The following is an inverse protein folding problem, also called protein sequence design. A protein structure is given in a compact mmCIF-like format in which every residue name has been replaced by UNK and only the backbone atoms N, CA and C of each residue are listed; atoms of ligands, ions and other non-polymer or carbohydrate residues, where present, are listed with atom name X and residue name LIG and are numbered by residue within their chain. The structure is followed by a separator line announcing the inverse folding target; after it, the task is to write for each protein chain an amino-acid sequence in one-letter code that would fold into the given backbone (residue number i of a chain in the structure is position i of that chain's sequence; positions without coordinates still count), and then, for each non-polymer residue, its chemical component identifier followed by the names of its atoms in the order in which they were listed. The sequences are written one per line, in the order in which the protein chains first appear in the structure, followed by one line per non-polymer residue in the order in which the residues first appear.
data_IF_443085923841
#
_entry.id   IF_443085923841
#
_cell.length_a   1.000
_cell.length_b   1.000
_cell.length_c   1.000
_cell.angle_alpha   90.00
_cell.angle_beta   90.00
_cell.angle_gamma   90.00
#
_symmetry.space_group_name_H-M   'P 1'
#
loop_
_entity.id
_entity.type
_entity.pdbx_description
1 polymer ?
#
# COMPACT_ATOMS: atom_id res chain seq x y z
N UNK A 1 4.06 -6.84 -7.72
CA UNK A 1 2.77 -6.51 -7.37
C UNK A 1 1.20 -7.26 -7.82
N UNK A 2 1.18 -8.12 -6.99
CA UNK A 2 -0.07 -9.00 -7.35
C UNK A 2 -1.57 -7.92 -7.24
N UNK A 3 -2.33 -8.56 -8.34
CA UNK A 3 -3.43 -7.68 -8.16
C UNK A 3 -4.81 -8.35 -7.33
N UNK A 4 -4.72 -9.71 -6.61
CA UNK A 4 -5.34 -10.59 -6.09
C UNK A 4 -6.21 -10.42 -4.42
N UNK A 5 -6.33 -10.71 -3.77
CA UNK A 5 -7.19 -11.18 -2.02
C UNK A 5 -6.83 -12.28 -1.89
N UNK A 6 -6.09 -12.93 -0.59
CA UNK A 6 -6.53 -14.07 -0.25
C UNK A 6 -5.34 -15.19 -0.11
N UNK A 7 -4.24 -14.52 -0.23
CA UNK A 7 -2.82 -15.45 -0.45
C UNK A 7 -2.11 -15.18 1.07
N UNK A 8 -1.19 -16.69 1.06
CA UNK A 8 -0.66 -15.97 2.42
C UNK A 8 0.21 -14.87 2.16
N UNK A 9 0.89 -14.38 0.88
CA UNK A 9 1.67 -13.35 0.89
C UNK A 9 1.31 -12.11 1.02
N UNK A 10 2.15 -11.04 1.34
CA UNK A 10 1.79 -9.50 1.60
C UNK A 10 1.59 -9.08 0.12
N UNK A 11 0.68 -8.31 -0.40
CA UNK A 11 0.93 -7.73 -1.40
C UNK A 11 0.35 -5.70 -1.18
N UNK A 12 1.17 -5.01 -1.75
CA UNK A 12 1.04 -3.26 -1.80
C UNK A 12 0.06 -3.10 -3.21
N UNK A 13 -0.58 -2.19 -3.23
CA UNK A 13 -1.47 -1.37 -4.69
C UNK A 13 -0.78 -0.08 -4.48
N UNK A 14 -1.41 0.80 -5.28
CA UNK A 14 -1.05 2.58 -5.36
C UNK A 14 -2.28 2.78 -6.60
N UNK A 15 -3.68 2.58 -6.15
CA UNK A 15 -4.44 3.11 -6.91
C UNK A 15 -5.01 4.04 -6.58
N UNK A 16 -5.28 4.78 -8.01
CA UNK A 16 -5.87 6.43 -8.15
C UNK A 16 -7.15 6.40 -7.68
N UNK A 17 -7.69 6.29 -6.70
CA UNK A 17 -9.28 6.32 -6.52
C UNK A 17 -10.16 7.65 -7.18
N UNK A 18 -9.18 8.70 -7.75
CA UNK A 18 -10.08 9.87 -7.98
C UNK A 18 -10.47 9.27 -9.93
N UNK A 19 -9.73 8.24 -10.29
CA UNK A 19 -9.93 7.73 -11.86
C UNK A 19 -11.32 6.73 -11.33
N UNK A 20 -12.12 6.26 -10.13
CA UNK A 20 -13.11 5.16 -10.35
C UNK A 20 -13.59 4.96 -9.03
N UNK A 21 -13.82 5.90 -8.40
CA UNK A 21 -14.60 6.27 -6.93
C UNK A 21 -15.48 6.64 -7.45
N UNK A 22 -16.65 6.29 -7.82
CA UNK A 22 -18.22 7.32 -8.06
C UNK A 22 -19.06 7.48 -6.76
N UNK A 23 -19.31 6.86 -5.83
CA UNK A 23 -19.79 7.35 -4.76
C UNK A 23 -19.78 8.62 -4.39
N UNK A 24 -18.23 9.01 -3.74
CA UNK A 24 -17.61 9.89 -3.10
C UNK A 24 -15.86 10.50 -3.54
N UNK A 25 -16.26 11.42 -4.37
CA UNK A 25 -14.90 11.84 -4.77
C UNK A 25 -13.83 11.72 -3.88
N UNK A 26 -12.71 11.38 -3.96
CA UNK A 26 -11.20 10.88 -3.07
C UNK A 26 -10.47 12.84 -3.05
N UNK A 27 -10.13 13.15 -2.04
CA UNK A 27 -9.45 14.59 -1.98
C UNK A 27 -8.38 14.41 -1.28
N UNK A 28 -7.90 13.03 -0.83
CA UNK A 28 -6.61 12.89 0.51
C UNK A 28 -5.21 13.46 -0.35
N UNK A 29 -4.93 13.59 0.47
CA UNK A 29 -2.93 14.65 0.09
C UNK A 29 -2.16 13.18 -0.03
N UNK A 30 -1.26 13.54 -1.43
CA UNK A 30 -0.57 12.41 -1.58
C UNK A 30 -0.71 11.18 -1.95
N UNK A 31 0.17 10.11 -2.29
CA UNK A 31 -0.54 8.83 -3.01
C UNK A 31 -1.17 8.10 -2.02
N UNK A 32 -2.37 7.42 -2.53
CA UNK A 32 -2.74 6.37 -1.98
C UNK A 32 -2.05 4.78 -2.10
N UNK A 33 -1.48 4.41 -0.98
CA UNK A 33 -1.36 2.81 -0.60
C UNK A 33 -2.26 1.69 -0.36
N UNK A 34 -2.62 0.66 -0.64
CA UNK A 34 -3.62 -0.20 -0.36
C UNK A 34 -2.81 -1.22 -0.26
N UNK A 35 -2.58 -1.91 1.33
CA UNK A 35 -2.21 -3.64 1.43
C UNK A 35 -2.90 -4.23 2.04
N UNK A 36 -2.43 -5.55 1.53
CA UNK A 36 -2.78 -6.69 1.76
C UNK A 36 -1.71 -7.37 2.39
N UNK A 37 -2.23 -7.67 4.04
CA UNK A 37 -1.40 -8.13 4.85
C UNK A 37 -1.57 -9.44 4.60
N UNK A 38 -0.34 -10.09 4.59
CA UNK A 38 -0.82 -11.60 4.68
C UNK A 38 -0.04 -12.25 6.39
N UNK A 39 0.49 -13.53 5.97
CA UNK A 39 0.87 -14.28 7.18
C UNK A 39 2.15 -14.41 7.20
N UNK A 40 3.24 -13.56 6.82
CA UNK A 40 4.88 -13.59 7.16
C UNK A 40 4.96 -13.04 8.37
N UNK A 41 6.28 -12.87 9.23
CA UNK A 41 6.58 -12.73 10.47
C UNK A 41 6.25 -10.76 10.75
N UNK A 42 5.40 -10.64 11.94
CA UNK A 42 5.42 -9.10 11.88
C UNK A 42 6.42 -8.32 11.50
N UNK A 43 7.29 -8.86 12.08
CA UNK A 43 8.63 -8.27 12.38
C UNK A 43 9.22 -7.85 11.01
N UNK A 44 9.65 -8.75 9.87
CA UNK A 44 9.66 -8.61 8.70
C UNK A 44 8.67 -7.73 8.02
N UNK A 45 7.30 -8.03 8.26
CA UNK A 45 6.45 -6.51 7.59
C UNK A 45 6.49 -5.57 8.17
N UNK A 46 7.22 -5.07 9.42
CA UNK A 46 7.56 -3.75 10.03
C UNK A 46 8.55 -3.48 9.48
N UNK A 47 10.11 -3.97 8.94
CA UNK A 47 11.28 -3.58 8.58
C UNK A 47 11.09 -3.57 7.41
N UNK A 48 9.90 -4.24 5.98
CA UNK A 48 10.17 -3.84 5.03
C UNK A 48 9.52 -2.49 4.60
N UNK A 49 8.23 -2.31 5.66
CA UNK A 49 7.32 -1.15 5.46
C UNK A 49 8.38 0.46 6.08
N UNK A 50 8.96 0.03 7.06
CA UNK A 50 9.77 1.15 7.66
C UNK A 50 10.76 1.51 6.12
N UNK A 51 11.29 0.23 5.68
CA UNK A 51 12.74 0.96 4.74
C UNK A 51 11.95 0.98 3.85
N UNK A 52 10.80 0.91 3.05
CA UNK A 52 10.02 1.90 2.23
C UNK A 52 9.36 3.18 2.12
N UNK A 53 9.31 3.68 3.82
CA UNK A 53 8.81 4.85 4.31
C UNK A 53 10.11 5.68 3.81
N UNK A 54 11.03 5.09 4.50
CA UNK A 54 12.79 6.25 4.56
C UNK A 54 13.23 6.23 2.93
N UNK A 55 13.46 5.27 2.50
CA UNK A 55 13.35 5.49 0.97
C UNK A 55 12.48 7.01 0.03
N UNK A 56 11.12 6.54 0.43
CA UNK A 56 10.26 7.73 -0.01
C UNK A 56 10.09 8.49 0.33
N UNK A 57 10.79 9.35 1.60
CA UNK A 57 11.11 10.53 2.91
C UNK A 57 12.55 11.19 2.32
N UNK A 58 13.38 10.19 1.48
CA UNK A 58 14.31 11.36 0.93
C UNK A 58 14.11 11.32 -0.20
N UNK A 59 13.42 11.30 -1.29
CA UNK A 59 12.77 11.61 -2.64
C UNK A 59 11.64 12.64 -2.71
N UNK A 60 11.08 12.74 -1.30
CA UNK A 60 10.43 14.31 -1.78
C UNK A 60 10.90 15.23 -0.96
#
# INVERSE_FOLDING_TARGET
IGASWGGFESLVTAPDPGRFRTATPWHGPGPLLRLHVGLEDSADLIDDLAAGLERYSRTD
#
